data_IF_354807594774
#
_entry.id   IF_354807594774
#
_cell.length_a   1.000
_cell.length_b   1.000
_cell.length_c   1.000
_cell.angle_alpha   90.00
_cell.angle_beta   90.00
_cell.angle_gamma   90.00
#
_symmetry.space_group_name_H-M   'P 1'
#
loop_
_entity.id
_entity.type
_entity.pdbx_description
1 polymer ?
#
# COMPACT_ATOMS: atom_id res chain seq x y z
N UNK A 1 5.37 -10.31 2.39
CA UNK A 1 6.01 -9.21 2.24
C UNK A 1 7.31 -9.33 2.00
N UNK A 2 7.50 -8.92 0.68
CA UNK A 2 9.10 -8.92 0.20
C UNK A 2 9.20 -8.27 -0.35
N UNK A 3 10.81 -7.50 -0.09
CA UNK A 3 11.38 -6.16 -0.35
C UNK A 3 12.53 -6.77 -1.61
N UNK A 4 12.16 -5.50 -2.80
CA UNK A 4 12.85 -5.77 -4.19
C UNK A 4 13.79 -4.64 -4.20
N UNK A 5 15.01 -4.46 -4.40
CA UNK A 5 15.76 -3.33 -4.78
C UNK A 5 15.63 -3.32 -6.45
N UNK A 6 15.40 -2.35 -6.94
CA UNK A 6 15.75 -2.40 -8.46
C UNK A 6 16.47 -0.79 -8.18
N UNK A 7 17.15 -0.66 -9.07
CA UNK A 7 17.61 0.93 -10.08
C UNK A 7 17.12 1.13 -11.18
N UNK A 8 16.50 2.20 -11.54
CA UNK A 8 15.76 2.41 -12.51
C UNK A 8 17.02 2.57 -13.77
N UNK A 9 16.87 2.07 -14.78
CA UNK A 9 17.53 2.34 -16.01
C UNK A 9 16.86 2.92 -17.34
N UNK A 10 15.52 3.04 -17.26
CA UNK A 10 14.81 3.20 -18.14
C UNK A 10 12.96 4.20 -17.51
N UNK A 11 12.61 5.15 -18.06
CA UNK A 11 11.46 5.05 -17.84
C UNK A 11 10.83 4.60 -18.81
N UNK A 12 9.95 3.96 -19.28
CA UNK A 12 8.58 3.35 -20.32
C UNK A 12 7.64 4.10 -20.38
N UNK A 13 6.79 4.81 -19.54
CA UNK A 13 5.83 4.81 -19.52
C UNK A 13 5.22 5.87 -17.98
N UNK A 14 4.99 6.99 -17.95
CA UNK A 14 4.48 7.69 -16.91
C UNK A 14 2.72 8.24 -16.87
N UNK A 15 2.18 7.65 -16.47
CA UNK A 15 0.50 8.29 -15.95
C UNK A 15 0.58 8.32 -14.70
N UNK A 16 -0.48 9.57 -14.54
CA UNK A 16 -0.72 10.54 -13.14
C UNK A 16 -1.94 10.60 -13.27
N UNK A 17 -2.50 9.74 -12.02
CA UNK A 17 -4.18 9.56 -11.84
C UNK A 17 -4.06 10.35 -11.03
N UNK A 18 -5.16 11.56 -10.91
CA UNK A 18 -5.85 12.43 -9.40
C UNK A 18 -6.70 11.61 -9.21
N UNK A 19 -7.15 12.27 -7.40
CA UNK A 19 -8.19 11.89 -6.70
C UNK A 19 -9.15 11.84 -6.95
N UNK A 20 -10.51 10.70 -7.50
CA UNK A 20 -11.29 11.17 -7.72
C UNK A 20 -12.66 10.74 -6.54
N UNK A 21 -13.71 10.80 -6.45
CA UNK A 21 -14.77 10.11 -5.71
C UNK A 21 -14.16 8.48 -5.73
N UNK A 22 -13.87 7.77 -6.61
CA UNK A 22 -13.62 6.25 -6.95
C UNK A 22 -12.33 5.78 -6.71
N UNK A 23 -11.35 6.96 -7.31
CA UNK A 23 -10.01 6.65 -7.30
C UNK A 23 -8.92 7.59 -6.68
N UNK A 24 -8.24 6.69 -6.13
CA UNK A 24 -7.58 7.36 -5.06
C UNK A 24 -6.09 7.63 -6.05
N UNK A 25 -5.50 9.28 -5.67
CA UNK A 25 -4.03 9.72 -6.34
C UNK A 25 -3.04 8.73 -6.35
N UNK A 26 -2.92 7.99 -7.90
CA UNK A 26 -1.97 6.86 -7.89
C UNK A 26 -1.50 7.48 -9.45
N UNK A 27 0.05 7.00 -9.07
CA UNK A 27 0.82 7.26 -10.74
C UNK A 27 1.05 5.40 -11.01
N UNK A 28 0.68 5.07 -12.51
CA UNK A 28 1.12 4.17 -13.17
C UNK A 28 2.10 4.53 -13.82
N UNK A 29 3.29 3.82 -13.72
CA UNK A 29 4.29 3.60 -14.72
C UNK A 29 5.30 2.46 -15.53
N UNK A 30 5.88 2.41 -16.33
CA UNK A 30 6.98 1.03 -16.52
C UNK A 30 7.89 1.51 -16.58
N UNK A 31 8.65 0.40 -16.21
CA UNK A 31 10.33 0.99 -16.12
C UNK A 31 11.22 0.01 -16.51
N UNK A 32 12.21 -0.25 -16.95
CA UNK A 32 13.60 -1.23 -17.15
C UNK A 32 14.49 -1.35 -15.99
N UNK A 33 15.28 -2.00 -15.55
CA UNK A 33 16.49 -2.43 -14.65
C UNK A 33 17.33 -3.61 -14.92
N UNK A 34 18.40 -3.19 -15.56
CA UNK A 34 18.99 -4.12 -16.17
C UNK A 34 18.12 -5.26 -16.70
N UNK A 35 17.70 -6.52 -16.72
CA UNK A 35 17.11 -7.45 -17.70
C UNK A 35 16.05 -7.20 -16.88
N UNK A 36 15.60 -6.45 -16.34
CA UNK A 36 13.96 -6.68 -15.33
C UNK A 36 12.83 -5.85 -16.27
N UNK A 37 11.97 -6.05 -16.87
CA UNK A 37 11.22 -5.31 -18.00
C UNK A 37 9.18 -5.33 -17.22
N UNK A 38 9.23 -4.30 -16.57
CA UNK A 38 8.15 -3.97 -15.97
C UNK A 38 7.27 -2.82 -16.81
N UNK A 39 6.12 -3.59 -17.18
CA UNK A 39 5.23 -2.43 -18.17
C UNK A 39 4.07 -1.53 -17.39
N UNK A 40 3.43 -2.09 -16.57
CA UNK A 40 2.62 -1.76 -15.47
C UNK A 40 2.67 -1.75 -14.70
N UNK A 41 3.56 -0.66 -13.43
CA UNK A 41 3.71 -0.58 -11.98
C UNK A 41 2.80 0.46 -11.60
N UNK A 42 1.90 0.34 -10.90
CA UNK A 42 1.10 0.95 -10.11
C UNK A 42 1.64 1.31 -8.24
N UNK A 43 1.31 2.48 -7.60
CA UNK A 43 2.00 3.34 -6.70
C UNK A 43 1.18 4.40 -6.03
N UNK A 44 0.80 4.55 -4.70
CA UNK A 44 0.42 5.35 -4.39
C UNK A 44 0.98 7.00 -4.30
N UNK A 45 0.60 7.88 -4.78
CA UNK A 45 0.34 9.22 -4.71
C UNK A 45 1.44 9.52 -6.17
N UNK A 46 2.07 10.69 -6.21
CA UNK A 46 2.77 11.22 -7.27
C UNK A 46 4.27 11.60 -6.84
N UNK A 47 4.97 10.18 -6.60
CA UNK A 47 6.18 10.20 -6.47
C UNK A 47 7.35 10.69 -7.49
N UNK A 48 8.84 11.17 -7.26
CA UNK A 48 9.49 11.29 -8.39
C UNK A 48 9.99 10.13 -8.90
N UNK A 49 9.76 9.63 -10.14
CA UNK A 49 10.67 8.75 -10.69
C UNK A 49 11.33 8.88 -11.98
N UNK A 50 12.71 8.78 -11.83
CA UNK A 50 13.79 8.97 -12.79
C UNK A 50 14.94 7.94 -12.90
N UNK A 51 15.76 8.45 -13.82
CA UNK A 51 16.15 7.28 -14.48
C UNK A 51 17.50 7.65 -13.49
N UNK A 52 17.73 6.04 -12.76
CA UNK A 52 19.27 6.11 -12.14
C UNK A 52 18.61 6.26 -10.61
N UNK A 53 17.19 6.41 -10.18
CA UNK A 53 17.01 6.20 -9.10
C UNK A 53 17.16 4.76 -8.80
N UNK A 54 17.79 4.31 -7.44
CA UNK A 54 17.15 3.39 -6.66
C UNK A 54 16.16 3.47 -5.56
N UNK A 55 15.66 2.24 -5.64
CA UNK A 55 14.43 2.03 -5.24
C UNK A 55 14.41 1.17 -4.34
N UNK A 56 13.55 0.74 -3.17
CA UNK A 56 13.37 -0.25 -2.28
C UNK A 56 11.72 -0.55 -2.15
N UNK A 57 11.15 -1.51 -3.11
CA UNK A 57 9.74 -1.65 -3.35
C UNK A 57 9.67 -2.80 -2.42
N UNK A 58 8.18 -2.33 -1.42
CA UNK A 58 7.39 -3.90 -1.10
C UNK A 58 6.43 -4.28 -1.97
N UNK A 59 6.66 -5.65 -1.80
CA UNK A 59 5.59 -6.39 -3.06
C UNK A 59 4.96 -7.02 -1.75
N UNK A 60 3.80 -7.50 -1.97
CA UNK A 60 2.78 -8.80 -1.32
C UNK A 60 3.81 -10.41 -1.29
N UNK A 61 4.15 -10.68 -2.60
CA UNK A 61 4.74 -11.93 -2.69
C UNK A 61 6.40 -11.18 -4.10
N UNK A 62 7.22 -12.25 -3.95
CA UNK A 62 8.05 -11.94 -4.63
C UNK A 62 8.02 -12.11 -6.03
N UNK A 63 8.72 -11.03 -6.61
CA UNK A 63 8.78 -11.38 -8.20
C UNK A 63 7.17 -10.84 -8.83
N UNK A 64 6.03 -10.37 -8.47
CA UNK A 64 4.41 -9.90 -8.24
C UNK A 64 4.67 -8.40 -8.08
N UNK A 65 5.66 -7.50 -9.21
CA UNK A 65 5.05 -6.55 -9.40
C UNK A 65 3.56 -5.86 -9.42
N UNK A 66 2.52 -6.35 -10.10
CA UNK A 66 1.32 -5.74 -9.75
C UNK A 66 0.72 -5.82 -8.48
N UNK A 67 1.37 -6.13 -7.13
CA UNK A 67 1.16 -6.31 -5.75
C UNK A 67 1.98 -5.00 -4.94
N UNK A 68 2.15 -4.16 -5.40
CA UNK A 68 2.74 -3.42 -5.02
C UNK A 68 2.23 -2.38 -3.93
N UNK A 69 2.89 -2.92 -2.73
CA UNK A 69 2.44 -1.99 -1.66
C UNK A 69 3.10 -0.84 -0.76
N UNK A 70 4.23 -0.23 -1.60
CA UNK A 70 4.57 0.70 -1.13
C UNK A 70 6.03 0.93 -2.12
N UNK A 71 7.02 1.66 -1.73
CA UNK A 71 8.15 2.17 -2.22
C UNK A 71 8.90 3.05 -1.52
N UNK A 72 10.22 3.24 -1.40
CA UNK A 72 11.04 4.02 -0.98
C UNK A 72 12.12 4.93 -1.88
N UNK A 73 12.04 5.57 -2.89
CA UNK A 73 13.46 6.28 -3.07
C UNK A 73 14.30 6.41 -2.06
N UNK A 74 15.69 5.27 -1.96
CA UNK A 74 16.45 5.59 -1.76
C UNK A 74 17.86 6.47 -2.29
N UNK A 75 17.77 7.10 -3.06
CA UNK A 75 18.32 7.98 -3.73
C UNK A 75 17.86 9.73 -2.81
N UNK A 76 16.17 9.86 -2.96
CA UNK A 76 15.70 10.47 -2.33
C UNK A 76 15.37 10.94 -0.89
N UNK A 77 14.90 9.54 -0.63
CA UNK A 77 14.51 9.43 1.36
C UNK A 77 12.82 9.14 0.70
N UNK A 78 11.94 9.87 -0.43
CA UNK A 78 10.83 9.71 -0.82
C UNK A 78 10.39 8.56 -0.44
N UNK A 79 9.28 8.48 0.48
CA UNK A 79 8.51 7.04 0.82
C UNK A 79 7.13 7.05 0.10
N UNK A 80 6.22 6.69 -0.73
CA UNK A 80 5.35 6.64 -0.97
C UNK A 80 4.40 5.01 -0.90
N UNK A 81 3.50 5.03 0.20
CA UNK A 81 2.80 4.22 0.39
C UNK A 81 1.54 4.15 0.09
N UNK A 82 0.59 3.25 0.46
CA UNK A 82 -1.12 3.87 1.31
C UNK A 82 -1.08 4.64 2.72
N UNK A 83 -1.52 5.52 3.12
CA UNK A 83 -2.05 6.41 3.95
C UNK A 83 -2.74 5.46 4.94
N UNK A 84 -2.35 4.83 5.83
CA UNK A 84 -3.14 4.35 6.51
C UNK A 84 -4.46 5.22 7.12
N UNK A 85 -4.06 6.38 7.10
CA UNK A 85 -5.56 7.19 8.08
C UNK A 85 -6.61 7.81 6.49
N UNK A 86 -6.33 7.40 5.27
CA UNK A 86 -6.77 7.51 4.43
C UNK A 86 -7.69 5.71 4.38
N UNK A 87 -7.59 5.03 5.87
CA UNK A 87 -8.30 4.40 6.14
C UNK A 87 -9.64 3.82 7.30
N UNK A 88 -8.72 5.22 8.18
CA UNK A 88 -9.97 5.51 9.21
C UNK A 88 -10.83 5.71 9.21
N UNK A 89 -11.01 6.83 8.21
CA UNK A 89 -13.10 6.71 8.29
C UNK A 89 -14.07 5.36 8.51
N UNK A 90 -13.42 4.53 7.95
CA UNK A 90 -14.68 3.34 7.38
C UNK A 90 -14.03 2.46 8.38
N UNK A 91 -13.34 2.37 9.50
CA UNK A 91 -12.79 1.82 10.44
C UNK A 91 -13.95 2.72 11.93
N UNK A 92 -13.80 3.92 11.39
CA UNK A 92 -14.69 4.47 12.54
C UNK A 92 -16.28 4.69 12.39
N UNK A 93 -16.93 4.08 11.03
CA UNK A 93 -18.33 4.28 10.81
C UNK A 93 -18.36 2.92 11.14
N UNK A 94 -17.82 1.77 10.42
CA UNK A 94 -17.76 0.75 10.79
C UNK A 94 -18.19 -0.12 12.58
N UNK A 95 -16.96 0.46 13.34
CA UNK A 95 -17.14 0.36 14.61
C UNK A 95 -18.55 1.40 15.16
N UNK A 96 -18.69 2.36 15.10
CA UNK A 96 -19.88 2.98 15.33
C UNK A 96 -21.48 2.63 15.10
N UNK A 97 -21.40 1.68 13.69
CA UNK A 97 -22.77 1.24 13.23
C UNK A 97 -22.78 -0.22 14.22
N UNK A 98 -21.54 -0.95 14.65
CA UNK A 98 -21.32 -1.70 15.34
C UNK A 98 -22.21 -2.10 16.46
N UNK A 99 -21.52 -0.69 16.90
CA UNK A 99 -21.56 -0.12 18.85
C UNK A 99 -23.40 0.24 18.97
N UNK A 100 -23.61 1.13 17.69
CA UNK A 100 -25.06 1.28 17.49
C UNK A 100 -26.18 0.06 17.67
N UNK A 101 -26.16 -0.69 16.59
CA UNK A 101 -26.72 -1.68 16.72
C UNK A 101 -26.50 -2.68 17.71
N UNK A 102 -25.78 -2.89 18.09
CA UNK A 102 -25.72 -3.78 19.36
C UNK A 102 -26.27 -3.19 20.46
N UNK A 103 -26.41 -1.93 20.65
CA UNK A 103 -27.16 -1.11 21.75
C UNK A 103 -28.40 -1.38 21.51
N UNK A 104 -29.21 -1.04 20.15
CA UNK A 104 -30.38 -1.30 19.95
C UNK A 104 -30.95 -2.68 20.34
N UNK A 105 -30.19 -3.71 20.24
CA UNK A 105 -30.18 -4.76 20.76
C UNK A 105 -30.71 -5.30 22.41
N UNK A 106 -30.09 -4.49 22.90
CA UNK A 106 -30.04 -4.26 24.33
C UNK A 106 -31.37 -3.72 24.76
N UNK A 107 -31.57 -2.62 23.68
CA UNK A 107 -32.73 -1.46 24.52
C UNK A 107 -33.83 -2.34 23.80
N UNK A 108 -34.16 -3.87 23.39
CA UNK A 108 -35.72 -4.24 23.62
C UNK A 108 -36.86 -3.92 22.79
N UNK A 109 -36.21 -2.73 21.32
CA UNK A 109 -37.65 -2.54 20.62
C UNK A 109 -37.79 -4.02 19.55
N UNK A 110 -39.53 -4.37 20.03
CA UNK A 110 -39.51 -5.41 19.02
C UNK A 110 -39.20 -4.86 17.61
N UNK A 111 -38.94 -4.24 17.11
CA UNK A 111 -39.11 -3.88 15.63
C UNK A 111 -37.41 -4.47 15.12
N UNK A 112 -36.90 -3.93 15.92
CA UNK A 112 -35.26 -4.37 15.68
C UNK A 112 -34.85 -5.43 15.74
N UNK A 113 -35.77 -6.39 16.54
CA UNK A 113 -34.87 -8.05 16.67
C UNK A 113 -34.70 -8.75 15.80
N UNK A 114 -35.17 -8.53 14.43
CA UNK A 114 -34.92 -9.58 13.15
C UNK A 114 -33.64 -9.02 12.55
N UNK A 115 -33.73 -7.82 12.24
CA UNK A 115 -32.64 -7.00 11.37
C UNK A 115 -31.42 -6.85 12.37
N UNK A 116 -31.33 -6.43 13.17
CA UNK A 116 -30.33 -5.62 14.33
C UNK A 116 -29.21 -6.83 14.43
N UNK A 117 -29.17 -8.36 14.68
CA UNK A 117 -27.78 -9.01 14.75
C UNK A 117 -26.99 -9.13 13.71
N UNK A 118 -27.95 -9.61 12.44
CA UNK A 118 -27.26 -9.55 11.04
C UNK A 118 -26.76 -8.02 10.61
N UNK A 119 -26.89 -6.71 11.18
CA UNK A 119 -26.08 -5.38 10.51
C UNK A 119 -25.12 -5.75 11.78
N UNK A 120 -25.03 -6.05 12.76
CA UNK A 120 -24.12 -6.47 13.96
C UNK A 120 -23.12 -6.99 13.29
N UNK A 121 -23.31 -8.00 13.22
CA UNK A 121 -22.26 -9.38 12.25
C UNK A 121 -21.60 -8.69 11.29
N UNK A 122 -22.58 -7.48 10.13
CA UNK A 122 -21.81 -6.63 9.16
C UNK A 122 -20.69 -6.11 9.54
N UNK A 123 -20.92 -5.23 10.23
CA UNK A 123 -20.46 -3.94 11.35
C UNK A 123 -18.90 -4.69 11.31
N UNK A 124 -19.18 -5.85 12.38
CA UNK A 124 -17.92 -6.33 12.63
C UNK A 124 -16.77 -7.28 11.48
N UNK A 125 -17.25 -7.75 10.47
CA UNK A 125 -17.20 -8.12 9.42
C UNK A 125 -16.38 -6.87 8.79
N UNK A 126 -16.94 -5.77 8.32
CA UNK A 126 -16.16 -4.65 7.74
C UNK A 126 -15.19 -3.61 8.53
N UNK A 127 -15.78 -4.45 9.90
CA UNK A 127 -14.54 -3.57 10.46
C UNK A 127 -13.25 -4.04 10.51
N UNK A 128 -13.56 -5.41 10.57
CA UNK A 128 -12.75 -6.43 10.78
C UNK A 128 -11.17 -6.42 9.10
N UNK A 129 -11.75 -6.50 7.92
CA UNK A 129 -11.78 -6.48 6.74
C UNK A 129 -10.84 -4.81 6.55
N UNK A 130 -11.67 -3.84 6.88
CA UNK A 130 -10.66 -2.16 7.32
C UNK A 130 -9.58 -2.53 8.33
N UNK A 131 -9.71 -3.49 8.96
CA UNK A 131 -8.33 -3.02 10.21
C UNK A 131 -7.55 -3.68 9.45
N UNK A 132 -7.34 -4.92 9.02
CA UNK A 132 -6.65 -5.77 8.34
C UNK A 132 -5.65 -5.13 7.37
N UNK A 133 -6.54 -4.06 6.59
CA UNK A 133 -6.08 -3.15 5.53
C UNK A 133 -5.06 -2.09 6.11
N UNK A 134 -5.60 -1.35 7.23
CA UNK A 134 -4.84 -0.66 8.03
C UNK A 134 -3.62 -1.25 8.50
N UNK A 135 -3.69 -2.22 9.23
CA UNK A 135 -2.71 -2.93 9.73
C UNK A 135 -1.01 -3.10 9.19
N UNK A 136 -1.75 -3.90 7.98
CA UNK A 136 -0.92 -4.10 6.98
C UNK A 136 -0.34 -2.78 6.09
N UNK A 137 -0.78 -1.47 5.74
CA UNK A 137 -0.55 0.03 5.46
C UNK A 137 0.56 0.31 6.49
N UNK A 138 0.54 0.13 7.54
CA UNK A 138 1.06 0.41 9.00
C UNK A 138 2.45 -0.26 8.92
N UNK A 139 2.24 -1.92 8.71
CA UNK A 139 3.47 -2.64 8.58
C UNK A 139 4.34 -2.27 7.38
N UNK A 140 3.73 -1.85 6.25
CA UNK A 140 4.51 -1.85 5.36
C UNK A 140 5.39 -0.22 5.01
N UNK A 141 4.82 0.42 5.53
CA UNK A 141 5.43 1.62 5.93
C UNK A 141 6.55 2.11 6.77
N UNK A 142 6.06 0.99 8.26
CA UNK A 142 7.28 0.73 8.77
C UNK A 142 8.59 0.46 8.59
N UNK A 143 8.14 -0.65 7.88
CA UNK A 143 9.37 -1.43 6.96
C UNK A 143 10.17 -0.97 5.56
N UNK A 144 9.37 0.01 5.24
CA UNK A 144 10.02 0.77 4.11
C UNK A 144 11.00 1.99 4.93
N UNK A 145 10.55 2.72 6.01
CA UNK A 145 11.16 3.60 6.90
C UNK A 145 12.12 2.91 7.98
N UNK A 146 12.21 1.91 8.21
CA UNK A 146 13.25 1.34 8.67
C UNK A 146 14.61 0.93 7.97
N UNK A 147 14.75 1.22 6.55
CA UNK A 147 15.57 0.67 5.56
C UNK A 147 16.55 1.74 6.09
N UNK A 148 17.79 1.13 5.75
CA UNK A 148 19.03 2.17 6.18
C UNK A 148 19.14 3.05 4.51
N UNK A 149 18.86 4.25 4.53
CA UNK A 149 19.36 5.37 3.51
C UNK A 149 21.05 4.40 3.18
N UNK A 150 20.93 4.31 1.60
CA UNK A 150 22.66 4.47 1.37
C UNK A 150 22.92 5.35 1.32
N UNK A 151 24.20 5.07 2.58
CA UNK A 151 25.69 6.67 2.76
C UNK A 151 26.46 6.41 1.79
N UNK A 152 26.44 8.23 1.35
CA UNK A 152 26.86 8.81 0.19
C UNK A 152 28.21 7.65 -0.36
N UNK A 153 28.59 6.85 0.73
CA UNK A 153 30.11 5.76 0.90
C UNK A 153 29.31 4.23 -0.28
N UNK A 154 28.04 4.33 0.05
CA UNK A 154 27.76 2.69 -0.48
C UNK A 154 26.88 2.67 -2.19
N UNK A 155 26.88 3.86 -2.16
CA UNK A 155 26.33 4.47 -4.15
C UNK A 155 27.26 3.51 -5.19
N UNK A 156 27.92 2.81 -4.67
CA UNK A 156 28.54 1.30 -5.78
C UNK A 156 27.80 0.14 -5.18
N UNK A 157 26.68 0.06 -5.46
CA UNK A 157 26.08 -1.53 -4.92
C UNK A 157 26.06 -1.59 -6.51
N UNK A 158 26.58 -2.98 -6.41
CA UNK A 158 27.39 -3.79 -7.46
C UNK A 158 26.11 -4.16 -8.66
N UNK A 159 26.20 -4.19 -9.79
CA UNK A 159 25.82 -4.36 -10.97
C UNK A 159 25.13 -6.01 -10.41
N UNK A 160 24.02 -6.31 -10.54
CA UNK A 160 22.69 -7.19 -10.43
C UNK A 160 23.27 -8.59 -10.25
N UNK A 161 23.14 -9.11 -8.95
CA UNK A 161 23.48 -10.56 -8.44
C UNK A 161 23.05 -11.51 -9.54
N UNK A 162 24.26 -11.98 -10.21
CA UNK A 162 23.30 -13.22 -11.10
C UNK A 162 22.93 -14.16 -10.47
N UNK A 163 21.98 -14.48 -11.03
CA UNK A 163 21.14 -15.69 -11.51
C UNK A 163 21.43 -17.03 -11.55
N UNK A 164 22.58 -17.88 -10.80
CA UNK A 164 22.85 -18.99 -10.66
C UNK A 164 22.38 -19.29 -9.45
N UNK A 165 21.32 -20.42 -9.67
CA UNK A 165 20.90 -21.85 -10.80
C UNK A 165 19.25 -22.12 -10.46
#
# INVERSE_FOLDING_TARGET
MHIEYVTISRVISLRRTEQSRYTRKQTVFGFEAGKLKKPYVTVAGWPRIEVGDSLAVALKSAGDWQSVLGWRNLTTGELSCSDPVDRLQGVILSVGMAVYFGYSLVDSDPDYLFWAPFLTLVGIWLSGMSTHGMIRAFKTRAALRALPLPSAADAKFPPNAESEA
#
